data_IF_933526403913
#
_entry.id   IF_933526403913
#
_cell.length_a   1.000
_cell.length_b   1.000
_cell.length_c   1.000
_cell.angle_alpha   90.00
_cell.angle_beta   90.00
_cell.angle_gamma   90.00
#
_symmetry.space_group_name_H-M   'P 1'
#
loop_
_entity.id
_entity.type
_entity.pdbx_description
1 polymer ?
#
# COMPACT_ATOMS: atom_id res chain seq x y z
N UNK A 1 -15.16 14.71 -4.61
CA UNK A 1 -13.66 15.00 -4.30
C UNK A 1 -12.99 13.91 -5.03
N UNK A 2 -12.40 13.91 -6.32
CA UNK A 2 -11.28 12.95 -6.46
C UNK A 2 -9.87 13.98 -6.16
N UNK A 3 -9.23 13.48 -5.14
CA UNK A 3 -7.87 13.99 -4.35
C UNK A 3 -6.76 13.07 -4.70
N UNK A 4 -6.71 12.19 -5.57
CA UNK A 4 -6.17 10.96 -5.53
C UNK A 4 -4.99 10.89 -6.96
N UNK A 5 -5.28 11.74 -7.87
CA UNK A 5 -4.07 11.86 -8.75
C UNK A 5 -2.65 11.95 -8.88
N UNK A 6 -2.30 10.39 -8.10
CA UNK A 6 -0.90 10.21 -8.17
C UNK A 6 -0.17 10.64 -7.08
N UNK A 7 -0.78 9.46 -6.06
CA UNK A 7 -0.06 9.39 -4.04
C UNK A 7 1.33 8.54 -4.08
N UNK A 8 1.20 7.52 -5.24
CA UNK A 8 1.61 6.74 -5.10
C UNK A 8 2.53 6.82 -6.50
N UNK A 9 4.07 6.67 -6.19
CA UNK A 9 5.10 7.29 -6.78
C UNK A 9 5.68 5.92 -7.69
N UNK A 10 5.36 4.97 -6.90
CA UNK A 10 6.10 3.63 -7.37
C UNK A 10 6.12 2.21 -6.83
N UNK A 11 5.74 1.10 -6.83
CA UNK A 11 5.46 -0.10 -6.31
C UNK A 11 6.52 -1.38 -6.54
N UNK A 12 6.89 -1.69 -5.30
CA UNK A 12 7.32 -3.14 -5.81
C UNK A 12 7.16 -3.93 -4.14
N UNK A 13 7.45 -5.16 -4.77
CA UNK A 13 7.47 -6.59 -4.04
C UNK A 13 8.81 -7.63 -4.33
N UNK A 14 8.92 -7.92 -2.99
CA UNK A 14 9.36 -9.06 -2.75
C UNK A 14 8.83 -10.28 -1.71
N UNK A 15 8.90 -11.41 -2.73
CA UNK A 15 7.49 -12.40 -1.67
C UNK A 15 6.58 -11.85 -1.30
N UNK A 16 6.16 -12.02 -0.15
CA UNK A 16 4.68 -11.50 0.79
C UNK A 16 4.91 -9.83 1.14
N UNK A 17 5.58 -9.20 0.59
CA UNK A 17 6.13 -7.81 1.09
C UNK A 17 6.05 -6.75 -0.30
N UNK A 18 5.18 -6.15 -0.04
CA UNK A 18 4.82 -4.59 -1.28
C UNK A 18 5.68 -3.62 -0.21
N UNK A 19 6.17 -2.88 -1.49
CA UNK A 19 7.20 -1.66 -0.78
C UNK A 19 6.17 -0.35 -1.66
N UNK A 20 5.88 0.44 -1.15
CA UNK A 20 4.84 1.93 -1.72
C UNK A 20 5.79 2.59 -1.52
N UNK A 21 6.35 3.70 -2.43
CA UNK A 21 6.63 5.06 -2.86
C UNK A 21 5.80 5.90 -2.62
N UNK A 22 5.70 7.26 -1.80
CA UNK A 22 4.61 7.96 -1.84
C UNK A 22 5.05 9.48 -1.98
N UNK A 23 3.90 9.93 -2.51
CA UNK A 23 4.34 11.62 -2.14
C UNK A 23 4.37 11.86 -0.73
N UNK A 24 5.60 12.70 -0.50
CA UNK A 24 5.70 13.06 1.04
C UNK A 24 4.67 13.70 1.80
N UNK A 25 4.34 13.35 2.54
CA UNK A 25 3.05 13.96 3.57
C UNK A 25 1.41 12.65 3.54
N UNK A 26 1.46 11.96 2.65
CA UNK A 26 0.58 11.58 1.97
C UNK A 26 0.43 10.03 2.54
N UNK A 27 1.10 9.49 3.34
CA UNK A 27 1.54 8.13 4.25
C UNK A 27 0.38 8.16 4.60
N UNK A 28 -0.19 8.85 5.75
CA UNK A 28 -1.14 8.56 6.77
C UNK A 28 -2.25 8.38 5.82
N UNK A 29 -2.92 8.93 4.72
CA UNK A 29 -3.89 8.57 4.12
C UNK A 29 -3.82 7.04 3.07
N UNK A 30 -2.92 6.87 2.58
CA UNK A 30 -2.60 5.97 1.52
C UNK A 30 -2.79 4.33 2.87
N UNK A 31 -1.75 4.18 4.00
CA UNK A 31 -2.31 3.89 5.56
C UNK A 31 -3.53 3.28 5.97
N UNK A 32 -4.74 4.65 5.67
CA UNK A 32 -5.87 4.25 5.87
C UNK A 32 -6.26 3.48 5.17
N UNK A 33 -6.45 3.61 3.85
CA UNK A 33 -6.83 3.30 2.64
C UNK A 33 -6.72 1.68 2.46
N UNK A 34 -5.36 1.45 2.58
CA UNK A 34 -4.88 0.44 3.02
C UNK A 34 -5.41 -0.47 4.21
N UNK A 35 -5.36 0.01 5.23
CA UNK A 35 -5.90 -1.08 6.42
C UNK A 35 -7.03 -1.19 6.22
N UNK A 36 -8.51 -0.23 5.87
CA UNK A 36 -9.63 -0.11 5.41
C UNK A 36 -10.23 -1.50 4.72
N UNK A 37 -9.23 -1.57 3.30
CA UNK A 37 -9.44 -2.13 2.53
C UNK A 37 -8.94 -3.84 2.44
N UNK A 38 -8.25 -4.11 3.21
CA UNK A 38 -7.01 -5.26 3.43
C UNK A 38 -7.10 -5.28 4.65
N UNK A 39 -7.05 -5.31 5.98
CA UNK A 39 -6.77 -5.26 7.10
C UNK A 39 -6.68 -7.14 7.62
N UNK A 40 -7.39 -7.92 6.82
CA UNK A 40 -7.40 -9.26 6.64
C UNK A 40 -6.34 -9.85 6.60
N UNK A 41 -5.75 -9.41 5.34
CA UNK A 41 -4.09 -9.34 4.45
C UNK A 41 -3.16 -9.49 5.26
N UNK A 42 -3.23 -8.60 5.80
CA UNK A 42 -1.78 -8.08 6.23
C UNK A 42 -1.39 -8.62 7.43
N UNK A 43 -0.05 -8.87 7.76
CA UNK A 43 0.45 -9.42 8.76
C UNK A 43 1.05 -8.04 9.50
N UNK A 44 1.31 -7.14 8.83
CA UNK A 44 1.84 -6.19 9.84
C UNK A 44 2.37 -4.78 8.66
N UNK A 45 2.52 -3.67 9.16
CA UNK A 45 2.67 -2.38 7.91
C UNK A 45 3.29 -1.62 8.79
N UNK A 46 4.38 -1.23 7.97
CA UNK A 46 5.49 0.23 8.72
C UNK A 46 5.57 0.71 7.72
N UNK A 47 5.78 2.50 7.77
CA UNK A 47 5.28 3.19 7.62
C UNK A 47 6.67 4.46 8.16
N UNK A 48 6.40 5.31 7.01
CA UNK A 48 7.71 6.31 7.08
C UNK A 48 6.97 7.34 5.98
N UNK A 49 7.51 9.31 6.50
CA UNK A 49 7.02 9.83 5.70
C UNK A 49 6.12 9.83 4.26
N UNK A 50 7.07 9.18 3.46
CA UNK A 50 6.94 8.46 1.92
C UNK A 50 7.31 7.40 1.75
N UNK A 51 6.67 6.67 2.43
CA UNK A 51 7.18 5.10 2.32
C UNK A 51 5.96 4.03 3.02
N UNK A 52 5.79 2.89 2.59
CA UNK A 52 5.06 2.36 3.18
C UNK A 52 5.16 0.84 2.62
N UNK A 53 5.95 0.22 4.18
CA UNK A 53 5.83 -1.63 3.84
C UNK A 53 4.92 -2.34 4.92
N UNK A 54 4.09 -2.63 3.34
CA UNK A 54 3.44 -3.82 3.98
C UNK A 54 3.84 -5.26 3.84
N UNK A 55 3.35 -6.01 4.85
CA UNK A 55 3.38 -7.55 5.05
C UNK A 55 2.55 -8.20 4.67
N UNK A 56 2.02 -8.88 3.99
CA UNK A 56 1.12 -9.54 3.38
C UNK A 56 0.61 -11.55 4.45
N UNK A 57 -0.22 -11.75 5.24
CA UNK A 57 -0.31 -12.70 5.52
C UNK A 57 0.31 -14.21 4.35
N UNK A 58 0.10 -13.89 3.34
CA UNK A 58 0.06 -15.04 2.18
C UNK A 58 0.23 -14.42 0.95
N UNK A 59 1.13 -14.82 0.12
CA UNK A 59 1.59 -14.37 -1.08
C UNK A 59 0.41 -14.33 -1.99
N UNK A 60 -0.94 -15.43 -2.01
CA UNK A 60 -1.54 -15.63 -2.75
C UNK A 60 -3.21 -14.29 -3.14
N UNK A 61 -2.90 -13.36 -1.97
CA UNK A 61 -3.66 -11.84 -2.62
C UNK A 61 -2.73 -10.94 -2.64
N UNK A 62 -1.52 -10.61 -3.02
CA UNK A 62 -0.43 -9.86 -3.54
C UNK A 62 -1.07 -8.91 -5.10
N UNK A 63 -1.32 -10.30 -6.04
CA UNK A 63 -1.19 -9.42 -7.53
C UNK A 63 -2.91 -9.04 -7.35
N UNK A 64 -3.70 -9.47 -6.70
CA UNK A 64 -4.70 -8.59 -6.18
C UNK A 64 -4.98 -7.13 -5.69
N UNK A 65 -4.18 -7.07 -4.20
CA UNK A 65 -4.01 -5.57 -4.12
C UNK A 65 -2.80 -5.36 -4.47
N UNK A 66 -2.22 -5.26 -5.07
CA UNK A 66 -1.69 -4.75 -5.99
C UNK A 66 -1.67 -3.84 -7.21
N UNK A 67 -2.96 -4.75 -7.88
CA UNK A 67 -3.65 -4.25 -8.74
C UNK A 67 -4.75 -3.01 -8.29
N UNK A 68 -5.25 -2.67 -6.87
CA UNK A 68 -5.97 -2.09 -6.51
C UNK A 68 -5.36 -0.70 -6.22
N UNK A 69 -4.34 -1.14 -5.54
CA UNK A 69 -3.00 0.38 -4.84
C UNK A 69 -3.09 0.59 -6.14
N UNK A 70 -2.23 0.05 -7.12
CA UNK A 70 -1.75 0.93 -8.24
C UNK A 70 -3.41 2.07 -9.03
N UNK A 71 -4.57 1.69 -8.84
CA UNK A 71 -5.82 2.74 -9.02
C UNK A 71 -5.78 3.61 -8.03
N UNK A 72 -4.86 3.94 -7.00
CA UNK A 72 -5.28 4.92 -6.16
C UNK A 72 -4.11 6.02 -6.60
#
# INVERSE_FOLDING_TARGET
MKLAEHTILDVSFLGNMINLKLVPGSTAVIKRQIVEAFAEEIFSIIADDDSILLILKDEKNLQAILKVIKNW
#
